data_IF_075897282277
#
_entry.id   IF_075897282277
#
_cell.length_a   1.000
_cell.length_b   1.000
_cell.length_c   1.000
_cell.angle_alpha   90.00
_cell.angle_beta   90.00
_cell.angle_gamma   90.00
#
_symmetry.space_group_name_H-M   'P 1'
#
loop_
_entity.id
_entity.type
_entity.pdbx_description
1 polymer ?
#
# COMPACT_ATOMS: atom_id res chain seq x y z
N UNK A 1 -12.29 -22.03 8.64
CA UNK A 1 -11.47 -21.86 10.12
C UNK A 1 -12.53 -19.69 9.98
N UNK A 2 -12.75 -19.59 10.54
CA UNK A 2 -13.81 -18.48 10.77
C UNK A 2 -12.44 -17.45 11.95
N UNK A 3 -12.03 -16.51 10.70
CA UNK A 3 -11.35 -15.50 11.05
C UNK A 3 -12.12 -14.40 12.33
N UNK A 4 -11.80 -14.10 13.35
CA UNK A 4 -12.62 -13.07 14.26
C UNK A 4 -12.27 -11.85 13.64
N UNK A 5 -13.28 -11.15 13.37
CA UNK A 5 -13.30 -9.97 12.38
C UNK A 5 -12.73 -8.42 13.58
N UNK A 6 -12.32 -9.15 14.67
CA UNK A 6 -11.95 -8.16 15.63
C UNK A 6 -10.58 -8.16 15.90
N UNK A 7 -9.34 -9.22 15.43
CA UNK A 7 -8.18 -9.55 16.36
C UNK A 7 -7.17 -8.44 15.74
N UNK A 8 -6.91 -7.36 17.20
CA UNK A 8 -5.83 -6.93 17.31
C UNK A 8 -4.78 -7.57 16.57
N UNK A 9 -3.78 -6.33 15.63
CA UNK A 9 -2.93 -6.90 14.75
C UNK A 9 -1.50 -5.72 15.06
N UNK A 10 -0.57 -6.34 15.52
CA UNK A 10 1.16 -5.73 15.02
C UNK A 10 2.15 -6.04 14.23
N UNK A 11 2.66 -5.53 13.37
CA UNK A 11 3.45 -5.86 12.54
C UNK A 11 4.45 -5.68 12.84
N UNK A 12 5.78 -6.26 13.02
CA UNK A 12 7.22 -5.92 12.77
C UNK A 12 8.04 -5.57 11.92
N UNK A 13 8.54 -4.54 11.61
CA UNK A 13 10.29 -4.04 10.86
C UNK A 13 11.11 -4.41 11.14
N UNK A 14 11.99 -4.02 10.10
CA UNK A 14 13.77 -3.91 10.39
C UNK A 14 13.36 -2.20 10.34
N UNK A 15 14.12 -1.58 11.33
CA UNK A 15 14.35 0.10 11.10
C UNK A 15 15.98 0.63 11.14
N UNK A 16 16.05 1.02 10.90
CA UNK A 16 17.54 1.87 10.88
C UNK A 16 17.17 3.52 11.14
N UNK A 17 18.05 3.31 12.67
CA UNK A 17 18.10 4.52 13.50
C UNK A 17 18.99 4.85 14.02
N UNK A 18 20.28 5.88 13.86
CA UNK A 18 21.38 6.46 13.92
C UNK A 18 22.09 5.02 13.20
N UNK A 19 22.24 4.59 12.31
CA UNK A 19 23.06 3.49 12.00
C UNK A 19 22.90 2.00 12.43
N UNK A 20 22.04 1.99 13.78
CA UNK A 20 21.76 0.64 14.16
C UNK A 20 20.43 -0.04 13.98
N UNK A 21 20.43 -1.32 13.83
CA UNK A 21 19.13 -2.09 13.33
C UNK A 21 18.24 -1.72 14.48
N UNK A 22 17.27 -1.63 14.49
CA UNK A 22 15.87 -1.82 15.38
C UNK A 22 15.05 -2.76 15.03
N UNK A 23 14.08 -3.25 15.81
CA UNK A 23 12.88 -3.57 15.80
C UNK A 23 11.85 -2.36 15.72
N UNK A 24 11.44 -2.22 14.91
CA UNK A 24 10.07 -1.63 14.27
C UNK A 24 8.96 -2.01 14.75
N UNK A 25 7.85 -1.40 15.40
CA UNK A 25 6.69 -2.18 15.91
C UNK A 25 5.52 -1.35 15.24
N UNK A 26 4.62 -1.20 13.71
CA UNK A 26 3.44 -0.53 13.69
C UNK A 26 2.24 -1.22 13.71
N UNK A 27 1.57 -0.49 14.43
CA UNK A 27 0.29 -1.05 14.75
C UNK A 27 -1.24 0.39 14.32
N UNK A 28 -2.26 -0.60 14.39
CA UNK A 28 -3.36 1.24 14.45
C UNK A 28 -3.26 1.46 15.70
N UNK A 29 -4.09 2.60 15.96
CA UNK A 29 -3.88 3.29 17.48
C UNK A 29 -5.01 2.54 17.85
N UNK A 30 -4.51 1.66 19.00
CA UNK A 30 -5.68 1.01 20.50
C UNK A 30 -4.78 1.57 21.43
N UNK A 31 -5.50 1.26 22.43
CA UNK A 31 -5.64 1.75 23.60
C UNK A 31 -4.81 0.17 24.25
N UNK A 32 -4.98 -0.84 23.80
CA UNK A 32 -4.55 -1.53 24.57
C UNK A 32 -3.32 -2.00 24.39
N UNK A 33 -2.82 -2.23 22.96
CA UNK A 33 -2.10 -2.08 22.37
C UNK A 33 -0.89 -0.87 22.53
N UNK A 34 -0.89 -0.31 23.04
CA UNK A 34 -0.73 1.33 23.35
C UNK A 34 -0.14 0.65 25.14
N UNK A 35 -1.29 0.41 26.05
CA UNK A 35 -0.91 0.33 26.89
C UNK A 35 0.05 -1.19 27.37
N UNK A 36 0.30 -1.98 26.51
CA UNK A 36 1.02 -3.10 26.43
C UNK A 36 2.55 -2.69 26.16
N UNK A 37 2.53 -1.61 25.18
CA UNK A 37 4.17 -1.11 24.62
C UNK A 37 4.85 -0.32 25.97
N UNK A 38 3.99 0.38 26.87
CA UNK A 38 4.30 1.11 27.69
C UNK A 38 4.95 0.00 28.50
N UNK A 39 4.59 -1.28 28.95
CA UNK A 39 5.02 -2.43 29.66
C UNK A 39 6.38 -2.84 29.53
N UNK A 40 6.83 -3.03 28.16
CA UNK A 40 8.08 -3.33 27.38
C UNK A 40 9.10 -2.04 27.53
N UNK A 41 9.75 -2.38 28.18
CA UNK A 41 11.35 -1.55 28.38
C UNK A 41 11.83 -1.01 27.69
N UNK A 42 12.47 0.20 27.23
CA UNK A 42 13.21 0.94 26.52
C UNK A 42 12.01 0.92 24.59
N UNK A 43 11.05 0.70 24.69
CA UNK A 43 10.49 1.28 23.66
C UNK A 43 10.45 2.71 23.64
N UNK A 44 10.72 3.09 22.63
CA UNK A 44 10.45 4.72 21.89
C UNK A 44 9.85 4.99 20.87
N UNK A 45 9.33 5.99 21.14
CA UNK A 45 8.76 6.60 19.86
C UNK A 45 9.35 7.32 18.47
N UNK A 46 8.92 6.79 17.20
CA UNK A 46 9.55 7.87 16.25
C UNK A 46 8.83 8.40 15.12
N UNK A 47 8.94 9.81 15.45
CA UNK A 47 7.82 10.48 14.92
C UNK A 47 8.31 10.56 13.35
N UNK A 48 9.67 9.91 12.64
CA UNK A 48 10.09 9.92 11.51
C UNK A 48 9.27 8.93 10.65
N UNK A 49 9.03 7.83 11.50
CA UNK A 49 8.77 6.65 10.64
C UNK A 49 6.92 6.02 11.21
N UNK A 50 6.38 6.73 12.14
CA UNK A 50 5.17 6.72 12.63
C UNK A 50 4.89 5.85 13.51
N UNK A 51 6.03 5.38 14.18
CA UNK A 51 5.88 3.80 14.89
C UNK A 51 6.67 3.68 16.37
N UNK A 52 6.10 2.75 16.77
CA UNK A 52 7.18 2.39 17.69
C UNK A 52 7.99 1.50 17.79
N UNK A 53 9.61 1.70 18.41
CA UNK A 53 10.68 0.55 18.17
C UNK A 53 11.39 0.41 19.42
N UNK A 54 12.15 -0.18 19.48
CA UNK A 54 13.28 -1.11 20.51
C UNK A 54 14.34 -2.11 19.56
N UNK A 55 15.59 -1.89 20.64
CA UNK A 55 17.13 -1.98 19.99
C UNK A 55 16.26 -3.83 19.39
N UNK A 56 17.10 -4.21 18.49
CA UNK A 56 16.92 -5.19 17.50
C UNK A 56 18.09 -6.51 18.47
N UNK A 57 17.28 -7.03 19.76
CA UNK A 57 17.99 -7.77 20.09
C UNK A 57 16.84 -9.78 20.27
N UNK A 58 17.40 -10.44 20.79
CA UNK A 58 16.57 -11.79 20.70
C UNK A 58 15.52 -11.92 22.29
N UNK A 59 16.28 -11.04 23.20
CA UNK A 59 15.80 -10.59 24.47
C UNK A 59 14.44 -9.57 23.79
N UNK A 60 14.64 -8.91 23.48
CA UNK A 60 13.50 -7.57 23.69
C UNK A 60 12.53 -8.27 22.17
N UNK A 61 13.21 -9.14 21.23
CA UNK A 61 11.82 -10.06 20.51
C UNK A 61 10.90 -11.01 21.25
N UNK A 62 11.65 -11.60 21.79
CA UNK A 62 10.97 -12.74 22.75
C UNK A 62 9.38 -11.73 23.91
N UNK A 63 10.25 -10.55 24.45
CA UNK A 63 9.20 -9.44 25.23
C UNK A 63 8.39 -9.24 24.37
N UNK A 64 8.79 -8.99 23.13
CA UNK A 64 7.47 -8.52 22.37
C UNK A 64 6.56 -9.83 22.19
N UNK A 65 6.66 -10.86 22.01
CA UNK A 65 6.11 -12.29 21.62
C UNK A 65 5.51 -12.56 22.73
N UNK A 66 5.91 -12.33 23.93
CA UNK A 66 5.25 -12.36 25.16
C UNK A 66 4.35 -12.02 26.23
N UNK A 67 5.19 -10.25 25.66
CA UNK A 67 3.87 -9.36 26.30
C UNK A 67 2.22 -9.23 25.18
N UNK A 68 2.50 -9.56 24.02
CA UNK A 68 1.60 -9.61 23.21
C UNK A 68 0.48 -10.34 22.93
N UNK A 69 1.27 -12.12 23.58
CA UNK A 69 0.12 -13.04 23.71
C UNK A 69 -1.22 -12.92 24.00
N UNK A 70 -1.81 -13.36 23.21
CA UNK A 70 -3.51 -12.93 23.87
C UNK A 70 -4.11 -11.54 23.89
N UNK A 71 -3.35 -10.77 23.37
CA UNK A 71 -3.91 -9.02 23.37
C UNK A 71 -3.69 -8.76 22.04
N UNK A 72 -2.85 -9.11 21.09
CA UNK A 72 -2.52 -8.57 19.63
C UNK A 72 -1.99 -9.87 18.68
N UNK A 73 -2.66 -10.22 17.75
CA UNK A 73 -1.50 -11.22 17.04
C UNK A 73 -0.25 -10.46 16.05
N UNK A 74 0.68 -11.15 16.99
CA UNK A 74 2.26 -10.34 16.35
C UNK A 74 2.51 -10.62 14.90
N UNK A 75 2.52 -9.91 14.04
CA UNK A 75 2.97 -10.29 12.66
C UNK A 75 4.53 -9.80 12.18
N UNK A 76 5.23 -10.86 12.18
CA UNK A 76 6.77 -11.23 12.13
C UNK A 76 7.09 -11.48 10.69
N UNK A 77 6.00 -11.35 9.63
CA UNK A 77 6.78 -12.30 8.28
C UNK A 77 7.91 -11.48 7.73
N UNK A 78 7.44 -10.10 7.43
CA UNK A 78 8.42 -8.95 7.08
C UNK A 78 9.93 -9.62 7.60
N UNK A 79 9.61 -9.48 8.97
CA UNK A 79 11.10 -9.38 10.10
C UNK A 79 11.49 -10.40 9.93
N UNK A 80 10.86 -12.01 9.52
CA UNK A 80 12.04 -12.87 9.80
C UNK A 80 12.05 -12.98 8.02
N UNK A 81 11.49 -12.85 7.18
CA UNK A 81 11.52 -13.40 5.47
C UNK A 81 13.20 -12.57 5.25
N UNK A 82 14.13 -13.75 4.15
CA UNK A 82 14.52 -13.16 3.33
C UNK A 82 14.37 -13.12 2.32
N UNK A 83 13.87 -11.96 1.76
CA UNK A 83 13.99 -11.85 0.64
C UNK A 83 13.03 -12.54 -0.22
N UNK A 84 11.60 -12.59 0.13
CA UNK A 84 10.45 -13.19 -0.56
C UNK A 84 9.54 -11.39 -0.48
N UNK A 85 8.84 -11.45 -1.54
CA UNK A 85 7.62 -10.33 -1.53
C UNK A 85 6.40 -11.05 -1.08
N UNK A 86 6.20 -10.73 -0.09
CA UNK A 86 5.47 -11.08 0.68
C UNK A 86 4.07 -10.95 0.37
N UNK A 87 3.03 -11.22 -0.10
CA UNK A 87 1.52 -10.73 -0.16
C UNK A 87 1.21 -10.22 0.88
N UNK A 88 0.99 -9.11 1.26
CA UNK A 88 0.58 -8.47 2.39
C UNK A 88 -1.45 -8.73 2.69
N UNK A 89 -1.60 -9.55 3.38
CA UNK A 89 -2.92 -9.87 3.80
C UNK A 89 -3.24 -9.11 5.29
N UNK A 90 -2.36 -8.16 4.97
CA UNK A 90 -3.06 -7.24 6.38
C UNK A 90 -3.85 -6.36 6.65
N UNK A 91 -5.14 -6.07 6.99
CA UNK A 91 -6.18 -5.27 6.62
C UNK A 91 -5.30 -3.71 6.16
N UNK A 92 -5.79 -3.62 5.58
CA UNK A 92 -5.56 -1.88 4.64
C UNK A 92 -5.44 -0.74 6.46
N UNK A 93 -4.51 -0.03 7.05
CA UNK A 93 -4.35 0.72 7.82
C UNK A 93 -4.45 2.17 6.63
N UNK A 94 -5.51 2.91 6.28
CA UNK A 94 -5.31 4.11 5.23
C UNK A 94 -4.71 5.22 5.89
N UNK A 95 -5.02 4.96 7.43
CA UNK A 95 -4.97 6.26 8.12
C UNK A 95 -3.44 7.04 7.62
N UNK A 96 -2.14 5.59 7.32
CA UNK A 96 -0.83 6.51 6.34
C UNK A 96 -1.13 6.77 5.86
N UNK A 97 -1.95 6.92 4.84
CA UNK A 97 -2.43 7.80 3.72
C UNK A 97 -2.79 9.34 4.06
N UNK A 98 -3.88 9.34 4.68
CA UNK A 98 -4.38 10.52 5.27
C UNK A 98 -3.60 11.36 5.95
N UNK A 99 -2.36 10.93 7.04
CA UNK A 99 -1.90 11.55 7.44
C UNK A 99 -0.29 12.06 6.79
N UNK A 100 -0.35 12.22 5.34
CA UNK A 100 0.74 12.40 4.74
C UNK A 100 1.04 13.97 4.70
N UNK A 101 2.13 14.52 4.70
CA UNK A 101 2.75 15.90 4.51
C UNK A 101 2.92 15.98 2.97
N UNK A 102 1.98 16.65 2.51
CA UNK A 102 2.01 17.05 1.14
C UNK A 102 2.81 19.09 1.20
N UNK A 103 3.54 18.81 -0.16
CA UNK A 103 3.59 20.34 -0.91
C UNK A 103 2.47 20.78 -0.81
N UNK A 104 2.39 22.29 -0.66
CA UNK A 104 1.00 23.20 -0.62
C UNK A 104 0.02 22.77 -2.05
N UNK A 105 0.77 23.00 -3.05
CA UNK A 105 -0.07 22.76 -4.17
C UNK A 105 -0.21 21.03 -4.63
N UNK A 106 -0.11 20.04 -3.79
CA UNK A 106 0.12 18.76 -4.05
C UNK A 106 -1.35 18.41 -3.92
N UNK A 107 -2.65 18.16 -4.88
CA UNK A 107 -4.05 17.68 -4.85
C UNK A 107 -3.93 15.96 -4.23
N UNK A 108 -4.51 15.33 -3.26
CA UNK A 108 -4.14 14.22 -2.74
C UNK A 108 -5.76 13.66 -3.10
N UNK A 109 -5.64 12.24 -2.86
CA UNK A 109 -7.15 11.26 -3.38
C UNK A 109 -8.56 12.22 -2.38
N UNK A 110 -9.37 11.62 -2.61
CA UNK A 110 -10.62 12.00 -1.97
C UNK A 110 -10.98 10.82 -1.02
N UNK A 111 -11.39 11.25 0.10
CA UNK A 111 -11.40 10.63 1.61
C UNK A 111 -12.11 9.32 0.99
N UNK A 112 -13.14 9.68 -0.12
CA UNK A 112 -14.37 8.63 -0.69
C UNK A 112 -13.16 7.65 -1.21
N UNK A 113 -11.96 8.15 -2.30
CA UNK A 113 -11.22 7.02 -2.53
C UNK A 113 -10.55 5.99 -1.57
N UNK A 114 -10.24 6.51 -0.58
CA UNK A 114 -9.42 5.72 0.66
C UNK A 114 -10.46 4.78 0.93
N UNK A 115 -11.86 5.32 1.75
CA UNK A 115 -13.00 4.30 2.40
C UNK A 115 -13.46 3.22 1.69
N UNK A 116 -13.36 3.54 -0.18
CA UNK A 116 -13.92 2.56 -0.88
C UNK A 116 -13.11 1.69 -1.20
N UNK A 117 -11.57 1.90 -0.72
CA UNK A 117 -10.26 0.91 -0.78
C UNK A 117 -10.43 0.08 0.28
N UNK A 118 -10.58 0.63 1.44
CA UNK A 118 -10.87 -0.16 3.09
C UNK A 118 -12.27 -0.83 3.10
N UNK A 119 -13.11 -0.73 2.91
CA UNK A 119 -14.32 -1.70 2.50
C UNK A 119 -14.21 -2.45 1.73
N UNK A 120 -13.72 -2.66 0.05
CA UNK A 120 -13.54 -3.69 -0.35
C UNK A 120 -12.11 -4.24 -0.06
N UNK A 121 -11.29 -3.81 0.91
CA UNK A 121 -10.65 -4.83 1.53
C UNK A 121 -8.90 -5.55 0.44
N UNK A 122 -8.51 -4.07 -0.18
CA UNK A 122 -7.72 -4.64 -0.92
C UNK A 122 -6.16 -4.49 -0.35
N UNK A 123 -5.27 -5.07 -0.76
CA UNK A 123 -4.29 -5.35 -0.15
C UNK A 123 -3.48 -3.56 -0.49
N UNK A 124 -2.90 -3.88 1.03
CA UNK A 124 -1.86 -2.20 0.78
C UNK A 124 -0.97 -2.05 0.19
N UNK A 125 -0.51 -2.75 -1.17
CA UNK A 125 0.36 -2.71 -2.04
C UNK A 125 -0.45 -2.61 -3.51
N UNK A 126 -1.73 -3.25 -3.67
CA UNK A 126 -2.40 -2.31 -4.44
C UNK A 126 -3.30 -1.23 -4.44
N UNK A 127 -3.35 -0.90 -2.61
CA UNK A 127 -4.25 0.72 -2.41
C UNK A 127 -2.98 1.53 -2.68
N UNK A 128 -1.39 1.29 -2.35
CA UNK A 128 -0.22 2.39 -2.50
C UNK A 128 -0.36 2.50 -3.84
N UNK A 129 -0.47 1.24 -5.01
CA UNK A 129 -0.24 1.37 -6.62
C UNK A 129 -1.38 2.45 -7.16
N UNK A 130 -2.80 2.13 -6.71
CA UNK A 130 -3.80 2.93 -7.04
C UNK A 130 -4.05 4.35 -6.31
N UNK A 131 -3.46 4.61 -5.02
CA UNK A 131 -4.10 5.66 -4.31
C UNK A 131 -2.24 7.04 -5.39
N UNK A 132 -1.49 6.20 -5.57
CA UNK A 132 0.25 6.82 -5.90
C UNK A 132 -0.29 7.31 -7.64
N UNK A 133 -1.02 6.23 -8.73
CA UNK A 133 -1.50 6.37 -9.39
C UNK A 133 -2.52 7.74 -10.03
N UNK A 134 -3.25 7.10 -9.17
CA UNK A 134 -4.35 8.54 -9.37
C UNK A 134 -4.00 9.97 -8.92
N UNK A 135 -3.33 9.96 -7.89
CA UNK A 135 -2.69 11.42 -7.29
C UNK A 135 -1.42 11.63 -8.76
N UNK A 136 -1.14 11.01 -9.40
CA UNK A 136 -0.39 11.64 -10.33
C UNK A 136 -0.97 12.06 -11.39
N UNK A 137 -2.12 11.59 -11.82
CA UNK A 137 -3.25 11.62 -12.86
C UNK A 137 -4.02 13.24 -12.69
N UNK A 138 -4.57 13.14 -10.90
CA UNK A 138 -5.17 14.72 -10.30
C UNK A 138 -4.44 15.43 -10.76
N UNK A 139 -2.98 15.42 -10.49
CA UNK A 139 -1.98 16.31 -10.63
C UNK A 139 -1.55 16.81 -12.06
N UNK A 140 -1.73 15.97 -12.51
CA UNK A 140 -1.55 16.35 -14.03
C UNK A 140 -2.61 17.60 -14.37
N UNK A 141 -3.78 17.36 -13.77
CA UNK A 141 -5.04 18.22 -13.87
C UNK A 141 -5.41 19.03 -12.98
N UNK A 142 -4.30 19.73 -12.15
CA UNK A 142 -4.45 20.61 -11.22
C UNK A 142 -6.02 21.64 -11.40
N UNK A 143 -5.80 22.44 -12.01
CA UNK A 143 -6.40 23.00 -12.39
C UNK A 143 -7.65 22.60 -12.56
N UNK A 144 -7.78 21.83 -13.11
CA UNK A 144 -9.42 20.54 -13.02
C UNK A 144 -10.02 20.30 -12.35
N UNK A 145 -11.49 20.60 -11.74
CA UNK A 145 -12.38 19.69 -10.66
C UNK A 145 -12.44 18.31 -11.25
N UNK A 146 -12.25 17.03 -10.28
CA UNK A 146 -12.16 16.07 -10.84
C UNK A 146 -13.68 15.43 -11.60
N UNK A 147 -14.83 15.45 -11.18
CA UNK A 147 -15.96 16.10 -12.11
C UNK A 147 -16.41 16.45 -13.39
N UNK A 148 -15.05 17.20 -13.82
CA UNK A 148 -15.18 17.49 -14.74
C UNK A 148 -14.19 17.48 -15.83
N UNK A 149 -13.41 16.07 -15.19
CA UNK A 149 -12.48 15.30 -16.18
C UNK A 149 -13.18 14.72 -17.14
N UNK A 150 -13.20 14.65 -18.39
CA UNK A 150 -14.08 13.83 -19.30
C UNK A 150 -13.02 12.33 -19.99
N UNK A 151 -13.84 11.74 -20.56
CA UNK A 151 -12.92 10.78 -20.98
C UNK A 151 -12.09 11.21 -22.28
N UNK A 152 -12.05 12.29 -22.80
CA UNK A 152 -10.98 12.76 -24.10
C UNK A 152 -9.58 13.09 -22.87
N UNK A 153 -10.14 13.98 -21.72
CA UNK A 153 -8.89 14.27 -21.28
C UNK A 153 -8.14 13.25 -20.57
N UNK A 154 -9.11 12.08 -20.47
CA UNK A 154 -8.33 10.65 -19.88
C UNK A 154 -7.66 9.91 -21.05
N UNK A 155 -8.24 9.89 -22.23
CA UNK A 155 -6.84 9.59 -23.46
C UNK A 155 -6.31 9.86 -23.82
N UNK A 156 -5.86 11.28 -23.53
CA UNK A 156 -5.21 12.33 -23.99
C UNK A 156 -4.27 11.46 -22.86
N UNK A 157 -4.20 11.99 -21.49
CA UNK A 157 -2.93 11.39 -20.75
C UNK A 157 -2.51 9.78 -20.96
N UNK A 158 -3.63 9.08 -20.84
CA UNK A 158 -2.80 7.93 -21.39
C UNK A 158 -2.03 7.43 -23.22
N UNK A 159 -2.21 8.71 -24.10
CA UNK A 159 -1.60 8.79 -25.32
C UNK A 159 -0.14 9.55 -24.45
N UNK A 160 -0.49 10.44 -23.58
CA UNK A 160 0.99 10.85 -23.48
C UNK A 160 2.20 9.79 -22.41
N UNK A 161 1.42 9.06 -21.52
CA UNK A 161 2.10 7.92 -21.27
C UNK A 161 2.20 7.06 -22.03
N UNK A 162 2.01 6.63 -22.96
CA UNK A 162 2.54 5.99 -24.23
C UNK A 162 3.99 6.79 -24.53
N UNK A 163 3.41 7.81 -25.13
CA UNK A 163 4.91 8.65 -25.99
C UNK A 163 5.73 8.71 -25.06
N UNK A 164 5.64 8.88 -23.56
CA UNK A 164 6.71 8.62 -22.58
C UNK A 164 7.34 7.13 -22.29
N UNK A 165 6.85 6.66 -23.39
CA UNK A 165 7.76 5.18 -23.42
C UNK A 165 7.32 4.43 -21.83
N UNK A 166 6.37 4.95 -21.30
CA UNK A 166 5.74 4.18 -20.29
C UNK A 166 5.26 2.67 -20.19
N UNK A 167 5.81 1.80 -19.39
CA UNK A 167 5.50 0.63 -19.65
C UNK A 167 4.00 -0.10 -19.79
N UNK A 168 3.49 -1.00 -20.53
CA UNK A 168 2.33 -1.43 -20.68
C UNK A 168 1.83 -1.41 -19.46
N UNK A 169 2.04 -2.27 -18.56
CA UNK A 169 1.76 -2.86 -16.89
C UNK A 169 1.79 -1.35 -16.24
N UNK A 170 2.52 -0.67 -15.75
CA UNK A 170 1.61 0.98 -15.61
C UNK A 170 0.92 1.48 -16.47
N UNK A 171 0.60 1.33 -17.59
CA UNK A 171 -0.69 2.19 -18.49
C UNK A 171 -1.70 1.63 -17.88
N UNK A 172 -1.38 0.08 -17.48
CA UNK A 172 -2.73 -0.64 -17.32
C UNK A 172 -3.04 -0.60 -15.49
N UNK A 173 -2.47 -0.39 -15.24
CA UNK A 173 -2.59 0.18 -13.54
C UNK A 173 -3.23 1.45 -13.49
N UNK A 174 -2.88 2.21 -14.61
CA UNK A 174 -3.11 3.71 -14.56
C UNK A 174 -4.40 3.56 -15.17
N UNK A 175 -4.74 3.38 -16.00
CA UNK A 175 -6.51 2.78 -16.27
C UNK A 175 -7.12 2.09 -15.16
N UNK A 176 -6.69 1.25 -14.34
CA UNK A 176 -7.25 1.11 -13.64
C UNK A 176 -7.88 1.73 -12.46
N UNK A 177 -6.81 2.24 -12.08
CA UNK A 177 -7.12 3.66 -10.95
C UNK A 177 -7.82 4.60 -11.11
N UNK A 178 -8.28 4.73 -12.74
CA UNK A 178 -8.81 6.22 -12.85
C UNK A 178 -10.04 5.35 -13.18
N UNK A 179 -10.60 4.22 -13.37
CA UNK A 179 -11.50 3.09 -13.75
C UNK A 179 -12.07 2.92 -11.92
N UNK A 180 -11.23 2.64 -11.21
CA UNK A 180 -12.12 2.68 -9.58
C UNK A 180 -12.13 3.88 -9.10
N UNK A 181 -11.82 4.93 -9.57
CA UNK A 181 -12.40 5.93 -8.74
C UNK A 181 -13.90 6.41 -9.69
N UNK A 182 -13.57 6.64 -10.45
CA UNK A 182 -14.74 7.06 -11.84
C UNK A 182 -16.13 5.99 -11.62
N UNK A 183 -15.56 4.70 -11.76
CA UNK A 183 -16.97 3.14 -11.98
C UNK A 183 -17.39 3.06 -10.34
N UNK A 184 -16.37 2.98 -9.33
CA UNK A 184 -16.56 2.59 -7.95
C UNK A 184 -16.20 3.54 -7.22
N UNK A 185 -16.04 4.50 -7.18
CA UNK A 185 -16.36 5.61 -5.81
C UNK A 185 -17.40 6.51 -6.43
N UNK A 186 -17.37 6.87 -7.61
CA UNK A 186 -17.97 7.98 -8.06
C UNK A 186 -19.34 7.37 -8.80
N UNK A 187 -19.72 5.88 -8.92
CA UNK A 187 -20.63 5.09 -9.20
C UNK A 187 -21.48 5.45 -11.09
N UNK A 188 -20.21 5.89 -10.96
CA UNK A 188 -20.58 6.57 -12.57
C UNK A 188 -21.07 5.57 -13.60
N UNK A 189 -21.82 5.45 -14.39
CA UNK A 189 -22.14 4.59 -15.35
C UNK A 189 -20.88 4.50 -16.46
N UNK A 190 -20.00 3.39 -17.04
CA UNK A 190 -19.00 2.71 -17.22
C UNK A 190 -18.80 3.87 -18.47
N UNK A 191 -18.29 4.62 -18.02
CA UNK A 191 -18.01 5.62 -19.32
C UNK A 191 -17.04 5.31 -20.00
N UNK A 192 -16.26 4.26 -19.71
CA UNK A 192 -14.63 3.93 -19.58
C UNK A 192 -14.52 2.36 -20.57
N UNK A 193 -15.42 2.25 -21.36
CA UNK A 193 -15.50 0.89 -22.00
C UNK A 193 -14.44 1.17 -23.46
N UNK A 194 -14.71 2.04 -23.87
CA UNK A 194 -13.64 2.34 -24.93
C UNK A 194 -12.19 2.80 -24.84
N UNK A 195 -11.94 2.65 -23.76
CA UNK A 195 -10.27 3.20 -23.44
C UNK A 195 -9.50 1.83 -23.87
N UNK A 196 -9.04 1.89 -25.06
CA UNK A 196 -7.81 0.91 -25.86
C UNK A 196 -6.99 0.65 -24.69
N UNK A 197 -6.68 -0.41 -24.11
CA UNK A 197 -5.56 -1.08 -23.81
C UNK A 197 -4.79 -1.29 -24.46
N UNK A 198 -3.32 -0.57 -24.09
CA UNK A 198 -1.77 -1.39 -25.09
C UNK A 198 -2.00 -3.18 -24.70
N UNK A 199 -1.80 -3.41 -26.52
CA UNK A 199 -1.47 -4.61 -26.16
C UNK A 199 -0.36 -5.07 -25.81
N UNK A 200 -0.44 -6.25 -25.08
CA UNK A 200 1.28 -6.77 -24.91
C UNK A 200 1.45 -7.36 -26.03
N UNK A 201 3.26 -7.24 -26.28
CA UNK A 201 4.07 -8.14 -27.18
C UNK A 201 3.66 -9.65 -27.05
N UNK A 202 3.32 -10.76 -27.39
CA UNK A 202 3.13 -11.95 -27.29
C UNK A 202 4.86 -12.25 -27.24
N UNK A 203 5.71 -12.73 -26.26
CA UNK A 203 6.70 -13.45 -25.97
C UNK A 203 6.82 -14.82 -26.37
N UNK A 204 7.14 -15.46 -27.15
CA UNK A 204 7.14 -17.23 -27.41
C UNK A 204 7.62 -17.31 -25.67
N UNK A 205 6.95 -18.60 -25.12
CA UNK A 205 7.93 -19.11 -23.70
C UNK A 205 9.20 -19.61 -24.25
N UNK A 206 10.27 -19.23 -23.70
CA UNK A 206 11.59 -19.71 -23.69
C UNK A 206 11.27 -21.38 -23.49
N UNK A 207 11.59 -22.06 -24.04
CA UNK A 207 11.41 -23.23 -24.35
C UNK A 207 12.74 -23.67 -23.52
N UNK A 208 13.26 -23.99 -22.89
CA UNK A 208 14.33 -24.78 -21.97
C UNK A 208 14.30 -26.14 -22.40
N UNK A 209 15.56 -26.33 -23.45
CA UNK A 209 16.08 -27.38 -24.07
C UNK A 209 16.34 -28.76 -22.90
N UNK A 210 16.13 -29.84 -23.32
CA UNK A 210 16.18 -31.08 -22.08
C UNK A 210 17.58 -30.76 -21.68
N UNK A 211 18.89 -30.72 -22.18
CA UNK A 211 20.21 -30.36 -22.37
C UNK A 211 20.43 -29.66 -21.08
N UNK A 212 19.69 -28.41 -20.53
CA UNK A 212 20.28 -27.62 -19.78
C UNK A 212 19.52 -27.72 -18.34
N UNK A 213 18.65 -28.74 -18.25
CA UNK A 213 18.13 -29.18 -16.97
C UNK A 213 19.35 -30.33 -16.26
N UNK A 214 20.52 -30.78 -17.13
CA UNK A 214 21.66 -32.02 -16.53
C UNK A 214 22.30 -30.72 -15.60
#
# INVERSE_FOLDING_TARGET
MNFNKNQKSITLKHLLINKEKQIGIKFCPDRAIQATLRVIKDVKWSNEYGMAYIKNTQENLNAIFKEFKGIAWVNGSTFFSKNESIKNSVPICVDDFRNRIFKKDFRVVPEEFLQKLELRQYSISTAKTYISLFETFINHYKEKPLNEIDEYDIRNYLQLLVQQNRSHSYVNQMINSIKFYYEVVMQMPNRFYSIERPRKKESLPKVISLEEVQ
#
